data_IF_610474435314
#
_entry.id   IF_610474435314
#
_cell.length_a   1.000
_cell.length_b   1.000
_cell.length_c   1.000
_cell.angle_alpha   90.00
_cell.angle_beta   90.00
_cell.angle_gamma   90.00
#
_symmetry.space_group_name_H-M   'P 1'
#
loop_
_entity.id
_entity.type
_entity.pdbx_description
1 polymer ?
#
# COMPACT_ATOMS: atom_id res chain seq x y z
N UNK A 1 23.34 -1.80 1.09
CA UNK A 1 21.63 -1.40 1.36
C UNK A 1 20.96 -2.31 2.04
N UNK A 2 20.05 -1.68 3.22
CA UNK A 2 19.86 -2.65 4.39
C UNK A 2 19.10 -4.41 4.22
N UNK A 3 18.16 -3.73 3.00
CA UNK A 3 17.32 -4.44 2.46
C UNK A 3 17.21 -5.42 1.24
N UNK A 4 18.84 -5.18 0.81
CA UNK A 4 19.34 -5.64 -0.69
C UNK A 4 18.67 -7.33 -0.69
N UNK A 5 18.12 -7.93 0.03
CA UNK A 5 18.09 -9.72 0.08
C UNK A 5 16.40 -9.93 0.09
N UNK A 6 15.81 -9.13 0.35
CA UNK A 6 14.27 -8.61 0.57
C UNK A 6 13.22 -8.45 -0.25
N UNK A 7 12.60 -9.25 -0.79
CA UNK A 7 11.91 -8.97 -2.12
C UNK A 7 10.44 -8.88 -1.55
N UNK A 8 9.86 -8.25 -2.07
CA UNK A 8 8.56 -7.07 -1.76
C UNK A 8 7.54 -7.09 -3.45
N UNK A 9 6.33 -7.80 -3.25
CA UNK A 9 5.29 -7.60 -4.43
C UNK A 9 4.44 -6.52 -3.58
N UNK A 10 3.99 -5.51 -4.61
CA UNK A 10 3.86 -4.47 -4.41
C UNK A 10 2.55 -4.17 -5.51
N UNK A 11 1.13 -4.44 -4.68
CA UNK A 11 -0.38 -4.77 -5.12
C UNK A 11 -0.58 -3.61 -4.89
N UNK A 12 -0.33 -2.13 -4.14
CA UNK A 12 -0.37 -0.86 -3.43
C UNK A 12 -1.13 0.36 -4.72
N UNK A 13 -1.49 1.16 -4.41
CA UNK A 13 -2.35 1.98 -5.66
C UNK A 13 -2.62 3.19 -4.81
N UNK A 14 -2.57 4.80 -5.55
CA UNK A 14 -2.77 6.03 -4.68
C UNK A 14 -1.50 6.28 -4.02
N UNK A 15 -1.25 6.64 -2.82
CA UNK A 15 -0.17 7.22 -1.49
C UNK A 15 0.15 6.11 -1.05
N UNK A 16 -0.76 5.99 0.32
CA UNK A 16 -0.02 5.38 1.69
C UNK A 16 0.72 4.26 1.26
N UNK A 17 -0.12 2.99 0.32
CA UNK A 17 0.84 1.67 0.12
C UNK A 17 2.09 1.82 -0.81
N UNK A 18 1.78 2.71 -2.01
CA UNK A 18 3.11 3.57 -2.70
C UNK A 18 4.37 4.03 -2.19
N UNK A 19 3.79 4.79 -1.28
CA UNK A 19 5.14 5.47 -0.19
C UNK A 19 5.58 4.29 0.57
N UNK A 20 4.79 3.44 1.62
CA UNK A 20 5.48 2.45 2.26
C UNK A 20 6.92 1.15 1.08
N UNK A 21 5.73 1.18 0.33
CA UNK A 21 6.69 0.43 -0.54
C UNK A 21 7.92 0.98 -1.34
N UNK A 22 7.81 2.20 -1.72
CA UNK A 22 8.95 2.86 -2.20
C UNK A 22 10.05 3.22 -0.81
N UNK A 23 9.89 3.29 0.57
CA UNK A 23 11.04 3.33 1.01
C UNK A 23 11.75 1.98 1.71
N UNK A 24 10.63 0.97 1.06
CA UNK A 24 11.67 -0.50 1.02
C UNK A 24 12.44 -0.92 0.22
N UNK A 25 12.12 -0.01 -1.24
CA UNK A 25 13.03 -0.31 -2.71
C UNK A 25 14.25 1.08 -2.34
N UNK A 26 13.89 2.49 -1.27
CA UNK A 26 15.38 2.86 -1.10
C UNK A 26 16.15 3.09 -0.10
N UNK A 27 15.63 1.79 0.52
CA UNK A 27 15.95 0.74 1.69
C UNK A 27 17.28 -0.72 1.04
N UNK A 28 16.96 -0.82 -0.52
CA UNK A 28 17.32 -1.83 -1.31
C UNK A 28 17.17 -2.84 -1.28
N UNK A 29 15.39 -2.88 -1.13
CA UNK A 29 14.84 -3.98 -1.45
C UNK A 29 14.24 -4.22 -3.09
N UNK A 30 14.00 -5.53 -3.39
CA UNK A 30 14.05 -5.90 -4.80
C UNK A 30 12.07 -5.72 -4.96
N UNK A 31 11.68 -4.51 -4.97
CA UNK A 31 10.04 -4.03 -5.08
C UNK A 31 9.47 -4.10 -6.47
N UNK A 32 8.85 -5.47 -6.72
CA UNK A 32 7.98 -5.62 -7.99
C UNK A 32 6.85 -4.65 -7.30
N UNK A 33 6.12 -3.84 -8.48
CA UNK A 33 4.70 -3.04 -8.37
C UNK A 33 3.95 -3.58 -9.74
N UNK A 34 2.52 -4.65 -8.88
CA UNK A 34 1.78 -5.38 -9.72
C UNK A 34 0.88 -3.88 -9.84
N UNK A 35 0.56 -3.79 -11.70
CA UNK A 35 -0.40 -2.45 -11.88
C UNK A 35 -1.46 -3.42 -12.41
N UNK A 36 -2.95 -3.01 -12.09
CA UNK A 36 -3.97 -3.90 -13.29
C UNK A 36 -3.90 -3.20 -14.56
N UNK A 37 -4.76 -3.39 -15.81
CA UNK A 37 -4.16 -3.01 -17.21
C UNK A 37 -4.58 -1.72 -17.64
N UNK A 38 -5.24 -0.93 -16.68
CA UNK A 38 -5.34 0.53 -16.45
C UNK A 38 -4.14 1.27 -16.12
N UNK A 39 -3.06 0.59 -15.04
CA UNK A 39 -2.31 1.02 -14.32
C UNK A 39 -2.56 1.57 -13.22
N UNK A 40 -2.22 1.97 -12.16
CA UNK A 40 -2.11 3.17 -11.00
C UNK A 40 -2.76 4.70 -11.29
N UNK A 41 -4.14 5.08 -11.15
CA UNK A 41 -4.92 6.03 -11.29
C UNK A 41 -4.06 6.84 -11.07
N UNK A 42 -2.48 7.29 -10.35
CA UNK A 42 -1.64 8.43 -10.05
C UNK A 42 -0.61 8.76 -11.76
N UNK A 43 -0.78 7.46 -12.40
CA UNK A 43 0.19 7.79 -13.30
C UNK A 43 -0.82 8.79 -13.95
N UNK A 44 -2.04 9.69 -13.89
CA UNK A 44 -2.41 10.50 -15.02
C UNK A 44 -2.60 11.47 -13.97
N UNK A 45 -2.66 11.48 -12.63
CA UNK A 45 -2.29 12.65 -11.63
C UNK A 45 -1.25 13.15 -11.63
N UNK A 46 -1.76 14.76 -10.97
CA UNK A 46 -0.25 15.80 -11.05
C UNK A 46 0.02 16.70 -11.76
N UNK A 47 1.01 16.85 -11.62
CA UNK A 47 2.06 17.35 -12.82
C UNK A 47 2.42 16.62 -13.49
N UNK A 48 2.25 16.67 -14.97
CA UNK A 48 2.86 16.02 -16.68
C UNK A 48 4.33 16.35 -16.88
N UNK A 49 5.32 15.86 -16.82
CA UNK A 49 6.64 15.80 -17.20
C UNK A 49 7.05 14.93 -18.37
N UNK A 50 7.22 15.11 -19.06
CA UNK A 50 7.19 14.23 -21.20
C UNK A 50 6.53 13.31 -21.01
N UNK A 51 5.27 13.24 -20.39
CA UNK A 51 4.31 11.78 -20.20
C UNK A 51 4.12 11.38 -19.34
N UNK A 52 5.24 11.80 -17.72
CA UNK A 52 5.86 11.03 -16.43
C UNK A 52 4.46 11.76 -15.59
N UNK A 53 3.64 11.17 -14.69
CA UNK A 53 3.28 11.88 -13.82
C UNK A 53 4.28 12.15 -12.78
N UNK A 54 4.48 13.28 -11.85
CA UNK A 54 5.37 13.43 -11.07
C UNK A 54 5.15 12.77 -9.73
N UNK A 55 3.98 12.89 -9.65
CA UNK A 55 2.86 12.30 -8.37
C UNK A 55 3.25 10.51 -8.36
N UNK A 56 2.72 10.01 -9.30
CA UNK A 56 3.37 8.46 -9.80
C UNK A 56 4.95 8.66 -9.49
N UNK A 57 5.72 9.07 -9.99
CA UNK A 57 7.42 9.04 -9.93
C UNK A 57 8.01 9.28 -8.51
N UNK A 58 7.20 10.09 -7.84
CA UNK A 58 7.89 10.29 -6.43
C UNK A 58 7.24 9.27 -6.03
N UNK A 59 6.35 8.21 -6.34
CA UNK A 59 6.11 7.50 -4.61
C UNK A 59 6.03 5.89 -5.18
N UNK A 60 6.89 5.91 -6.43
CA UNK A 60 7.66 4.84 -6.75
C UNK A 60 8.15 4.81 -7.71
N UNK A 61 9.30 5.45 -7.65
CA UNK A 61 10.66 5.36 -7.74
C UNK A 61 11.58 4.46 -6.87
N UNK A 62 12.82 3.31 -8.14
CA UNK A 62 13.36 2.26 -7.25
C UNK A 62 12.54 1.05 -7.47
N UNK A 63 11.10 0.86 -7.87
CA UNK A 63 10.21 0.30 -8.20
C UNK A 63 10.21 -0.46 -10.04
N UNK A 64 10.66 -2.02 -9.82
CA UNK A 64 10.04 -2.46 -11.05
C UNK A 64 7.96 -2.58 -10.96
N UNK A 65 8.20 -2.12 -12.59
CA UNK A 65 6.74 -2.73 -12.52
C UNK A 65 6.15 -3.30 -13.83
N UNK A 66 4.75 -3.99 -13.47
CA UNK A 66 4.46 -5.39 -14.54
C UNK A 66 2.76 -5.27 -14.25
N UNK A 67 2.36 -5.62 -15.51
CA UNK A 67 0.99 -4.79 -15.48
C UNK A 67 0.45 -6.65 -15.45
N UNK A 68 -0.42 -6.77 -14.76
CA UNK A 68 -1.08 -8.08 -14.50
C UNK A 68 -2.80 -8.12 -14.55
N UNK A 69 -3.60 -8.66 -15.52
CA UNK A 69 -4.86 -8.56 -15.26
C UNK A 69 -5.47 -9.89 -13.95
N UNK A 70 -5.29 -9.22 -12.78
CA UNK A 70 -5.79 -9.82 -11.78
C UNK A 70 -7.08 -10.71 -11.47
N UNK A 71 -8.02 -10.69 -13.06
CA UNK A 71 -9.25 -11.15 -13.18
C UNK A 71 -9.36 -12.57 -13.90
N UNK A 72 -8.07 -12.24 -14.54
CA UNK A 72 -7.51 -13.48 -15.38
C UNK A 72 -6.86 -14.65 -14.99
N UNK A 73 -6.81 -15.71 -15.44
CA UNK A 73 -6.46 -16.99 -14.77
C UNK A 73 -4.98 -16.81 -14.91
N UNK A 74 -4.21 -16.73 -15.87
CA UNK A 74 -2.72 -16.57 -16.67
C UNK A 74 -2.28 -15.59 -15.97
N UNK A 75 -2.58 -14.77 -15.59
CA UNK A 75 -2.04 -13.77 -14.81
C UNK A 75 -2.12 -13.96 -13.66
N UNK A 76 -3.33 -14.37 -12.48
CA UNK A 76 -3.22 -15.31 -11.15
C UNK A 76 -2.10 -16.08 -11.05
N UNK A 77 -1.73 -17.02 -11.94
CA UNK A 77 -1.01 -18.08 -12.44
C UNK A 77 0.58 -17.06 -11.81
N UNK A 78 0.73 -16.24 -12.65
CA UNK A 78 1.92 -15.28 -12.90
C UNK A 78 1.91 -14.69 -11.81
N UNK A 79 1.32 -13.51 -10.86
CA UNK A 79 1.27 -13.80 -9.64
C UNK A 79 1.77 -14.55 -8.18
N UNK A 80 0.71 -15.77 -8.39
CA UNK A 80 1.12 -16.88 -7.63
C UNK A 80 2.74 -17.51 -7.41
N UNK A 81 3.42 -17.38 -8.56
CA UNK A 81 4.79 -17.57 -8.92
C UNK A 81 5.42 -17.04 -8.17
N UNK A 82 5.48 -15.36 -7.98
CA UNK A 82 5.80 -14.32 -7.58
C UNK A 82 6.01 -14.04 -6.19
N UNK A 83 4.80 -14.85 -6.14
CA UNK A 83 4.69 -14.31 -4.42
C UNK A 83 5.10 -16.15 -3.60
N UNK A 84 5.11 -17.60 -4.25
CA UNK A 84 6.05 -18.21 -3.99
C UNK A 84 7.39 -17.74 -3.60
N UNK A 85 7.89 -16.85 -4.25
CA UNK A 85 9.52 -16.57 -3.64
C UNK A 85 9.57 -15.23 -2.74
N UNK A 86 8.32 -14.60 -2.63
CA UNK A 86 7.98 -13.21 -2.27
C UNK A 86 8.60 -13.37 -0.45
N UNK A 87 8.88 -12.47 0.36
CA UNK A 87 8.93 -12.40 1.12
C UNK A 87 7.93 -11.16 2.11
N UNK A 88 7.17 -10.48 1.17
CA UNK A 88 6.75 -9.30 1.78
C UNK A 88 5.59 -9.20 0.43
N UNK A 89 4.56 -9.26 0.79
CA UNK A 89 3.58 -8.45 -0.32
C UNK A 89 2.38 -7.73 0.72
N UNK A 90 2.80 -6.57 -0.05
CA UNK A 90 1.86 -5.30 0.71
C UNK A 90 0.67 -4.93 -0.36
N UNK A 91 -0.40 -4.70 -0.07
CA UNK A 91 -1.44 -4.29 -0.27
C UNK A 91 -2.45 -2.97 -0.06
N UNK A 92 -3.37 -2.59 -0.76
CA UNK A 92 -4.32 -1.10 -0.02
C UNK A 92 -5.63 -1.31 -0.67
N UNK A 93 -6.42 -2.45 -0.57
CA UNK A 93 -7.36 -2.65 -1.39
C UNK A 93 -8.38 -2.70 -0.26
N UNK A 94 -9.57 -2.71 -0.56
CA UNK A 94 -11.22 -2.64 0.54
C UNK A 94 -10.88 -3.70 1.08
N UNK A 95 -11.46 -4.26 2.13
CA UNK A 95 -11.40 -5.72 2.83
C UNK A 95 -12.26 -6.74 1.80
N UNK A 96 -11.68 -8.13 2.00
CA UNK A 96 -12.69 -8.94 0.97
C UNK A 96 -11.46 -8.62 -0.62
N UNK A 97 -11.40 -8.45 -1.28
CA UNK A 97 -10.89 -7.99 -2.83
C UNK A 97 -9.53 -8.44 -2.88
N UNK A 98 -8.95 -8.96 -2.33
CA UNK A 98 -7.49 -9.86 -2.68
C UNK A 98 -8.03 -11.02 -2.44
N UNK A 99 -9.03 -11.23 -0.74
CA UNK A 99 -9.46 -12.70 -1.21
C UNK A 99 -10.37 -13.22 -2.23
N UNK A 100 -11.73 -12.43 -3.30
CA UNK A 100 -12.57 -12.31 -4.23
C UNK A 100 -11.22 -12.51 -4.99
N UNK A 101 -10.07 -12.27 -5.25
CA UNK A 101 -9.01 -12.47 -6.23
C UNK A 101 -8.66 -13.93 -6.15
N UNK A 102 -8.68 -14.89 -4.81
CA UNK A 102 -8.28 -16.09 -4.96
C UNK A 102 -6.36 -15.94 -3.98
N UNK A 103 -6.76 -15.09 -3.10
CA UNK A 103 -5.71 -14.69 -2.60
C UNK A 103 -5.48 -14.24 -1.22
N UNK A 104 -6.68 -14.69 -0.36
CA UNK A 104 -7.10 -14.55 0.68
C UNK A 104 -5.82 -14.97 1.66
N UNK A 105 -6.20 -15.06 3.04
CA UNK A 105 -5.02 -14.94 4.12
C UNK A 105 -4.79 -16.55 4.10
N UNK A 106 -5.80 -17.66 4.19
CA UNK A 106 -5.71 -18.98 4.08
C UNK A 106 -4.99 -19.42 2.71
N UNK A 107 -5.48 -18.78 1.78
CA UNK A 107 -4.63 -19.45 0.38
C UNK A 107 -2.86 -18.56 0.25
N UNK A 108 -2.94 -17.92 0.78
CA UNK A 108 -1.16 -17.10 0.84
C UNK A 108 -0.46 -18.05 1.97
N UNK A 109 -1.13 -18.14 3.19
CA UNK A 109 -0.78 -19.39 4.25
C UNK A 109 -0.36 -20.41 3.32
N UNK A 110 -0.82 -21.43 2.79
CA UNK A 110 -0.82 -22.11 1.77
C UNK A 110 0.36 -21.73 0.56
N UNK A 111 0.17 -21.22 0.07
CA UNK A 111 1.08 -20.62 -1.24
C UNK A 111 2.98 -20.66 -0.49
N UNK A 112 2.45 -19.72 0.58
CA UNK A 112 3.72 -19.32 1.29
C UNK A 112 3.85 -18.85 2.60
N UNK A 113 3.80 -19.76 3.58
CA UNK A 113 4.06 -20.16 4.75
C UNK A 113 4.73 -18.74 5.59
N UNK A 114 6.12 -18.21 4.74
CA UNK A 114 6.97 -17.63 5.18
C UNK A 114 6.41 -16.02 4.58
N UNK A 115 5.37 -15.79 3.82
CA UNK A 115 5.08 -14.31 3.50
C UNK A 115 4.88 -13.66 4.17
N UNK A 116 5.30 -12.26 4.39
CA UNK A 116 4.62 -11.23 5.36
C UNK A 116 3.43 -10.61 4.49
N UNK A 117 2.19 -10.66 4.96
CA UNK A 117 1.18 -9.92 3.83
C UNK A 117 0.92 -8.62 4.93
N UNK A 118 1.11 -7.46 4.71
CA UNK A 118 0.87 -6.36 4.51
C UNK A 118 -0.03 -5.24 3.85
N UNK A 119 -1.46 -5.14 5.16
CA UNK A 119 -2.52 -4.79 4.23
C UNK A 119 -2.40 -3.39 4.79
N UNK A 120 -3.10 -2.20 3.87
CA UNK A 120 -2.93 -0.94 4.10
C UNK A 120 -4.20 -0.47 4.41
N UNK A 121 -5.54 0.13 5.08
CA UNK A 121 -6.27 0.13 5.31
C UNK A 121 -7.02 1.51 5.72
N UNK A 122 -8.21 1.70 5.91
CA UNK A 122 -8.88 3.11 7.11
C UNK A 122 -8.58 2.22 8.13
N UNK A 123 -9.23 2.04 8.59
CA UNK A 123 -10.43 1.21 9.70
C UNK A 123 -10.06 0.08 10.22
N UNK A 124 -8.68 -0.82 9.72
CA UNK A 124 -8.78 -2.79 9.88
C UNK A 124 -9.53 -3.15 9.34
N UNK A 125 -9.56 -4.38 9.82
CA UNK A 125 -9.70 -5.07 8.91
C UNK A 125 -11.39 -6.27 9.67
N UNK A 126 -11.54 -5.25 11.39
CA UNK A 126 -12.69 -5.83 11.79
C UNK A 126 -13.24 -4.57 12.16
N UNK A 127 -14.22 -4.38 13.25
CA UNK A 127 -15.17 -3.41 14.13
C UNK A 127 -15.64 -2.74 13.07
N UNK A 128 -16.62 -1.71 13.57
CA UNK A 128 -17.93 -1.47 13.10
C UNK A 128 -17.39 -0.59 11.52
N UNK A 129 -16.79 -0.03 11.37
CA UNK A 129 -15.68 0.54 10.40
C UNK A 129 -14.95 0.38 9.51
N UNK A 130 -14.78 -1.22 9.31
CA UNK A 130 -14.02 -1.91 8.89
C UNK A 130 -14.10 -2.02 7.27
N UNK A 131 -15.73 -1.65 6.32
CA UNK A 131 -16.00 -2.01 5.38
C UNK A 131 -15.99 -0.09 4.69
N UNK A 132 -15.70 0.75 5.75
CA UNK A 132 -15.84 1.98 5.40
C UNK A 132 -14.27 2.65 4.67
N UNK A 133 -14.56 3.16 3.14
CA UNK A 133 -13.40 3.87 2.83
C UNK A 133 -13.14 4.84 3.50
N UNK A 134 -11.76 5.07 3.28
CA UNK A 134 -10.49 6.19 4.42
C UNK A 134 -9.90 6.62 3.19
N UNK A 135 -9.97 8.14 3.23
CA UNK A 135 -8.71 9.02 2.51
C UNK A 135 -8.01 9.81 3.87
N UNK A 136 -6.49 10.50 3.20
CA UNK A 136 -6.01 11.07 4.05
C UNK A 136 -6.68 12.10 5.18
N UNK A 137 -7.42 13.17 4.96
CA UNK A 137 -8.41 14.14 5.34
C UNK A 137 -9.56 13.21 6.30
N UNK A 138 -10.17 12.05 6.08
CA UNK A 138 -11.34 11.38 6.94
C UNK A 138 -10.26 10.88 8.14
N UNK A 139 -8.91 10.53 7.79
CA UNK A 139 -7.98 9.91 9.09
C UNK A 139 -8.01 10.97 9.92
N UNK A 140 -7.61 12.17 9.13
CA UNK A 140 -6.83 12.75 10.03
C UNK A 140 -8.27 13.51 11.14
N UNK A 141 -9.26 13.40 10.44
CA UNK A 141 -10.67 14.53 11.22
C UNK A 141 -11.36 13.73 12.32
N UNK A 142 -11.09 11.95 12.14
CA UNK A 142 -11.42 10.91 12.68
C UNK A 142 -10.51 10.65 14.11
N UNK A 143 -9.16 10.95 13.65
CA UNK A 143 -8.19 10.86 14.93
C UNK A 143 -7.82 12.06 15.80
N UNK A 144 -8.27 12.97 15.67
CA UNK A 144 -8.62 14.19 16.68
C UNK A 144 -6.96 14.80 15.81
N UNK A 145 -6.86 14.63 14.65
CA UNK A 145 -5.71 15.58 14.14
C UNK A 145 -6.05 16.82 13.90
N UNK A 146 -6.94 17.40 13.62
CA UNK A 146 -7.56 18.36 12.69
C UNK A 146 -7.73 19.50 14.01
N UNK A 147 -8.30 19.16 15.19
CA UNK A 147 -8.43 19.75 16.44
C UNK A 147 -7.54 20.49 17.33
N UNK A 148 -6.59 19.85 16.72
CA UNK A 148 -5.29 20.74 17.11
C UNK A 148 -3.96 21.13 16.42
N UNK A 149 -4.53 21.58 15.30
CA UNK A 149 -4.07 21.82 14.01
C UNK A 149 -5.10 23.44 13.63
N UNK A 150 -3.65 24.44 13.18
CA UNK A 150 -5.08 25.83 13.24
C UNK A 150 -4.28 26.71 14.40
N UNK A 151 -5.03 27.78 14.02
CA UNK A 151 -5.15 29.17 15.39
C UNK A 151 -6.14 28.26 16.44
N UNK A 152 -5.30 29.00 17.52
CA UNK A 152 -5.74 28.43 19.31
C UNK A 152 -7.75 28.16 19.35
N UNK A 153 -7.69 29.53 18.54
CA UNK A 153 -9.93 29.58 18.99
C UNK A 153 -10.03 29.93 17.69
N UNK A 154 -9.36 28.91 16.52
CA UNK A 154 -9.90 28.57 15.14
C UNK A 154 -10.53 27.45 15.04
N UNK A 155 -11.49 27.31 13.65
CA UNK A 155 -12.03 26.22 13.40
C UNK A 155 -11.13 24.82 13.05
N UNK A 156 -11.04 23.60 13.09
CA UNK A 156 -10.25 22.61 13.64
C UNK A 156 -9.81 22.72 11.70
N UNK A 157 -8.54 22.53 11.25
CA UNK A 157 -8.13 22.87 10.08
C UNK A 157 -7.33 20.58 9.61
N UNK A 158 -7.32 20.68 8.63
CA UNK A 158 -6.17 19.41 8.04
C UNK A 158 -4.95 19.88 7.42
N UNK A 159 -3.92 19.49 7.80
CA UNK A 159 -2.48 19.39 7.26
C UNK A 159 -2.78 19.17 5.94
N UNK A 160 -2.27 20.47 4.87
CA UNK A 160 -1.57 20.35 3.79
C UNK A 160 -1.12 19.15 2.80
N UNK A 161 -0.47 18.70 3.53
CA UNK A 161 0.17 17.09 3.40
C UNK A 161 -0.55 16.24 3.35
N UNK A 162 -0.79 15.17 3.00
CA UNK A 162 -1.65 14.01 3.79
C UNK A 162 -0.97 13.26 4.48
N UNK A 163 -0.52 13.63 5.62
CA UNK A 163 0.22 12.98 6.69
C UNK A 163 -0.64 11.92 7.05
N UNK A 164 -1.86 11.23 7.19
CA UNK A 164 -1.94 10.31 7.41
C UNK A 164 -1.73 8.94 6.80
N UNK A 165 -1.83 9.06 5.51
CA UNK A 165 -0.91 8.42 4.37
C UNK A 165 0.38 8.20 4.69
N UNK A 166 1.27 9.39 4.58
CA UNK A 166 2.92 9.14 4.95
C UNK A 166 2.79 8.57 6.22
N UNK A 167 2.27 8.48 7.21
CA UNK A 167 2.92 8.21 9.08
C UNK A 167 2.69 6.92 8.94
N UNK A 168 1.26 6.73 8.36
CA UNK A 168 0.57 5.63 8.46
C UNK A 168 1.33 4.02 7.69
N UNK A 169 2.02 4.60 6.34
CA UNK A 169 3.46 3.67 5.65
C UNK A 169 4.47 3.44 6.72
N UNK A 170 5.08 4.34 7.48
CA UNK A 170 6.19 4.26 8.11
C UNK A 170 5.83 3.04 9.53
N UNK A 171 4.58 3.48 9.72
CA UNK A 171 3.98 2.13 11.02
C UNK A 171 4.38 1.18 10.45
N UNK A 172 3.83 0.60 9.59
CA UNK A 172 3.57 -0.71 8.97
C UNK A 172 4.75 -0.90 8.38
N UNK A 173 5.93 -0.34 8.64
CA UNK A 173 7.65 -0.97 8.32
C UNK A 173 8.10 -1.41 9.70
N UNK A 174 7.01 -1.10 11.12
CA UNK A 174 7.85 -1.81 12.54
C UNK A 174 7.62 -3.51 12.28
N UNK A 175 7.11 -4.52 11.44
CA UNK A 175 6.83 -5.44 10.93
C UNK A 175 5.85 -6.14 12.02
N UNK A 176 5.90 -7.99 12.23
CA UNK A 176 4.88 -8.41 12.48
C UNK A 176 5.64 -8.40 13.85
N UNK A 177 6.79 -8.38 14.18
CA UNK A 177 6.92 -8.92 15.36
C UNK A 177 6.29 -8.01 16.76
N UNK A 178 5.76 -7.26 16.63
CA UNK A 178 4.81 -6.60 18.03
C UNK A 178 3.41 -8.08 17.82
N UNK A 179 2.99 -8.91 17.03
CA UNK A 179 1.87 -9.67 17.68
C UNK A 179 2.48 -10.71 18.17
N UNK A 180 3.68 -10.75 18.27
CA UNK A 180 3.80 -12.55 18.96
C UNK A 180 4.31 -12.37 20.74
N UNK A 181 3.44 -11.44 21.32
CA UNK A 181 3.23 -10.86 22.85
C UNK A 181 2.26 -10.96 23.05
#
# INVERSE_FOLDING_TARGET
MPLKSLRVIDLTRILAGPFCTQLLADLGADVIKIEGPRGDPVRQQGIMVDGLSWYFAQFNRNKKSVVLDLYGDSDKNTLSRLLETADVLVENFRPGVLSDMGFGPGELEILNPRLIHASVNGYGTTGPYADRPSFDFIAQAMSGFMSVNGPPDGEPQRAAPPISDLVRSEERRVGKECRSR
#
